data_IF_646428316810
#
_entry.id   IF_646428316810
#
_cell.length_a   1.000
_cell.length_b   1.000
_cell.length_c   1.000
_cell.angle_alpha   90.00
_cell.angle_beta   90.00
_cell.angle_gamma   90.00
#
_symmetry.space_group_name_H-M   'P 1'
#
loop_
_entity.id
_entity.type
_entity.pdbx_description
1 polymer ?
#
# COMPACT_ATOMS: atom_id res chain seq x y z
N UNK A 1 -10.15 -32.10 -46.16
CA UNK A 1 -9.21 -32.17 -44.80
C UNK A 1 -9.61 -30.49 -44.30
N UNK A 2 -10.11 -30.07 -43.34
CA UNK A 2 -10.54 -29.04 -43.14
C UNK A 2 -9.41 -28.58 -42.02
N UNK A 3 -8.60 -27.57 -42.22
CA UNK A 3 -7.37 -26.91 -41.80
C UNK A 3 -8.44 -25.67 -40.67
N UNK A 4 -8.28 -25.89 -39.45
CA UNK A 4 -8.68 -25.19 -38.70
C UNK A 4 -7.57 -24.28 -38.37
N UNK A 5 -7.41 -23.24 -38.76
CA UNK A 5 -6.76 -21.81 -38.23
C UNK A 5 -7.07 -21.72 -36.72
N UNK A 6 -6.11 -21.57 -35.51
CA UNK A 6 -6.25 -21.33 -34.59
C UNK A 6 -5.82 -20.34 -34.45
N UNK A 7 -7.00 -18.92 -33.89
CA UNK A 7 -5.99 -17.62 -33.77
C UNK A 7 -5.13 -17.80 -31.97
N UNK A 8 -3.67 -17.60 -32.78
CA UNK A 8 -2.82 -17.34 -31.46
C UNK A 8 -3.15 -16.27 -30.56
N UNK A 9 -3.80 -16.28 -29.48
CA UNK A 9 -3.78 -14.89 -28.93
C UNK A 9 -2.36 -15.03 -28.00
N UNK A 10 -1.70 -13.84 -29.03
CA UNK A 10 -0.18 -13.51 -28.32
C UNK A 10 -0.56 -12.47 -27.17
N UNK A 11 -0.57 -12.74 -25.82
CA UNK A 11 -0.96 -11.90 -24.84
C UNK A 11 0.60 -11.18 -25.14
N UNK A 12 0.49 -10.18 -25.05
CA UNK A 12 1.88 -9.45 -24.91
C UNK A 12 2.22 -9.08 -22.96
N UNK A 13 2.62 -10.08 -22.96
CA UNK A 13 3.00 -9.57 -21.07
C UNK A 13 4.39 -8.67 -21.50
N UNK A 14 3.40 -7.56 -21.42
CA UNK A 14 4.79 -6.31 -20.99
C UNK A 14 5.91 -7.22 -19.67
N UNK A 15 6.77 -7.51 -19.99
CA UNK A 15 7.90 -7.36 -19.16
C UNK A 15 8.37 -6.24 -18.84
N UNK A 16 7.62 -5.59 -17.53
CA UNK A 16 8.73 -4.46 -17.10
C UNK A 16 9.81 -4.73 -15.97
N UNK A 17 11.24 -4.20 -16.65
CA UNK A 17 12.13 -4.42 -15.94
C UNK A 17 12.15 -4.14 -14.13
N UNK A 18 12.74 -5.28 -13.44
CA UNK A 18 12.64 -4.84 -11.97
C UNK A 18 13.13 -3.48 -11.56
N UNK A 19 12.62 -2.76 -10.67
CA UNK A 19 12.75 -1.38 -10.57
C UNK A 19 14.78 -1.08 -10.07
N UNK A 20 15.16 -2.07 -9.87
CA UNK A 20 16.63 -2.28 -9.46
C UNK A 20 17.32 -2.69 -10.17
N UNK A 21 16.74 -1.77 -11.80
CA UNK A 21 17.81 -1.81 -12.92
C UNK A 21 17.99 -0.29 -13.09
N UNK A 22 17.23 0.65 -12.55
CA UNK A 22 16.99 1.70 -12.56
C UNK A 22 18.05 2.69 -11.60
N UNK A 23 18.63 3.86 -11.99
CA UNK A 23 19.72 4.58 -10.72
C UNK A 23 19.10 4.38 -9.72
N UNK A 24 19.97 4.34 -8.28
CA UNK A 24 19.24 4.73 -6.76
C UNK A 24 19.24 5.83 -6.79
N UNK A 25 19.96 6.92 -7.52
CA UNK A 25 19.80 8.08 -7.85
C UNK A 25 17.78 8.54 -7.55
N UNK A 26 17.57 7.74 -8.79
CA UNK A 26 16.15 8.22 -9.43
C UNK A 26 14.77 7.59 -8.75
N UNK A 27 15.64 6.50 -7.45
CA UNK A 27 14.56 5.90 -6.87
C UNK A 27 14.72 6.59 -5.02
N UNK A 28 15.51 7.30 -5.16
CA UNK A 28 15.49 8.10 -3.57
C UNK A 28 14.19 8.77 -3.26
N UNK A 29 13.68 8.27 -2.10
CA UNK A 29 12.60 8.81 -1.84
C UNK A 29 12.57 9.46 -0.06
N UNK A 30 11.69 10.88 0.11
CA UNK A 30 11.64 11.43 1.08
C UNK A 30 9.76 10.52 1.50
N UNK A 31 9.88 9.71 2.60
CA UNK A 31 8.60 9.39 3.56
C UNK A 31 8.13 10.48 4.23
N UNK A 32 7.62 11.26 4.22
CA UNK A 32 6.77 11.90 5.05
C UNK A 32 5.58 11.31 6.29
N UNK A 33 5.79 12.05 7.42
CA UNK A 33 4.63 11.42 8.12
C UNK A 33 3.51 11.60 7.83
N UNK A 34 3.22 10.89 7.70
CA UNK A 34 1.35 10.45 7.60
C UNK A 34 0.47 11.36 8.31
N UNK A 35 -0.67 12.34 8.06
CA UNK A 35 -1.28 12.77 8.55
C UNK A 35 -2.47 11.77 9.30
N UNK A 36 -3.07 12.06 10.19
CA UNK A 36 -4.33 11.42 11.02
C UNK A 36 -5.85 12.32 10.96
N UNK A 37 -6.69 11.51 10.01
CA UNK A 37 -8.20 12.20 10.43
C UNK A 37 -9.25 11.16 10.42
N UNK A 38 -8.75 10.35 11.56
CA UNK A 38 -9.43 9.73 12.23
C UNK A 38 -9.17 9.79 13.78
N UNK A 39 -10.41 8.94 14.84
CA UNK A 39 -10.12 8.80 16.19
C UNK A 39 -9.20 8.02 16.52
N UNK A 40 -8.47 6.92 15.85
CA UNK A 40 -7.38 5.85 16.58
C UNK A 40 -6.06 6.99 16.30
N UNK A 41 -5.51 7.23 18.13
CA UNK A 41 -4.59 8.12 18.28
C UNK A 41 -2.96 7.67 17.26
N UNK A 42 -3.05 6.14 17.08
CA UNK A 42 -1.49 5.70 16.71
C UNK A 42 -1.76 4.99 15.17
N UNK A 43 -2.37 4.95 14.51
CA UNK A 43 -2.91 3.96 13.19
C UNK A 43 -1.53 4.88 12.17
N UNK A 44 -1.60 6.07 12.44
CA UNK A 44 -0.49 6.94 11.35
C UNK A 44 0.69 6.31 11.61
N UNK A 45 1.12 6.30 13.01
CA UNK A 45 2.82 6.34 13.57
C UNK A 45 3.18 4.88 13.15
N UNK A 46 2.38 4.08 13.57
CA UNK A 46 2.43 2.45 13.04
C UNK A 46 2.26 2.08 11.52
N UNK A 47 1.52 2.68 10.70
CA UNK A 47 1.43 2.89 9.66
C UNK A 47 2.84 3.27 8.87
N UNK A 48 3.44 4.62 9.19
CA UNK A 48 4.67 4.96 8.68
C UNK A 48 5.83 3.84 8.83
N UNK A 49 5.59 3.48 10.37
CA UNK A 49 6.78 2.44 10.83
C UNK A 49 6.71 1.39 10.20
N UNK A 50 5.61 0.42 9.84
CA UNK A 50 5.38 -0.56 8.62
C UNK A 50 6.11 -0.19 7.10
N UNK A 51 5.45 0.61 6.67
CA UNK A 51 5.66 1.62 5.13
C UNK A 51 7.23 1.72 5.36
N UNK A 52 7.82 1.86 5.86
CA UNK A 52 9.38 2.25 5.80
C UNK A 52 10.06 1.23 5.94
N UNK A 53 9.44 -0.05 7.10
CA UNK A 53 10.12 -1.44 7.10
C UNK A 53 9.73 -2.28 5.86
N UNK A 54 8.69 -1.76 5.04
CA UNK A 54 8.22 -3.05 4.02
C UNK A 54 8.96 -2.35 2.65
N UNK A 55 9.23 -0.59 2.58
CA UNK A 55 9.84 0.00 1.29
C UNK A 55 11.73 -0.52 1.33
N UNK A 56 11.81 -0.50 2.88
CA UNK A 56 13.20 -1.21 2.54
C UNK A 56 13.67 -2.60 2.74
N UNK A 57 12.37 -3.29 2.83
CA UNK A 57 12.71 -4.93 2.73
C UNK A 57 12.63 -5.44 1.00
N UNK A 58 12.25 -4.42 0.12
CA UNK A 58 12.22 -4.52 -1.38
C UNK A 58 12.89 -4.15 -1.82
N UNK A 59 13.47 -2.67 -1.41
CA UNK A 59 14.75 -2.01 -2.16
C UNK A 59 14.02 -1.85 -3.61
N UNK A 60 13.03 -1.82 -3.72
CA UNK A 60 12.51 -0.85 -5.17
C UNK A 60 12.46 0.84 -4.70
N UNK A 61 12.85 1.16 -3.67
CA UNK A 61 12.70 2.61 -3.39
C UNK A 61 13.57 2.84 -2.44
N UNK A 62 14.87 4.12 -2.23
CA UNK A 62 16.05 3.98 -1.25
C UNK A 62 15.48 5.37 -0.74
N UNK A 63 14.77 5.38 1.02
CA UNK A 63 14.46 5.98 2.25
C UNK A 63 15.44 7.07 2.38
N UNK A 64 15.34 8.26 1.72
CA UNK A 64 16.22 8.82 2.66
C UNK A 64 16.04 10.20 3.96
N UNK A 65 16.85 10.57 4.54
CA UNK A 65 16.43 11.39 5.95
C UNK A 65 16.22 12.56 5.45
N UNK A 66 17.13 13.41 4.54
CA UNK A 66 17.08 14.93 4.36
C UNK A 66 15.68 14.94 2.46
N UNK A 67 14.99 15.59 3.20
CA UNK A 67 14.19 15.85 1.86
C UNK A 67 14.48 16.23 0.68
N UNK A 68 15.70 17.27 0.57
CA UNK A 68 16.76 17.72 -0.53
C UNK A 68 17.76 16.62 -1.49
N UNK A 69 17.51 15.29 -0.72
CA UNK A 69 18.63 13.94 -1.22
C UNK A 69 16.86 13.16 -2.12
N UNK A 70 16.30 13.91 -2.00
CA UNK A 70 15.21 12.32 -2.44
C UNK A 70 14.52 13.12 -4.06
N UNK A 71 14.64 12.25 -5.01
CA UNK A 71 13.99 12.40 -6.14
C UNK A 71 12.46 12.38 -5.84
N UNK A 72 11.90 11.90 -4.94
CA UNK A 72 10.62 10.99 -5.20
C UNK A 72 10.46 11.61 -3.53
N UNK A 73 9.32 12.52 -3.58
CA UNK A 73 8.29 12.70 -2.05
C UNK A 73 6.75 11.75 -2.15
N UNK A 74 6.70 10.73 -0.67
CA UNK A 74 5.72 10.45 -0.82
C UNK A 74 4.43 10.99 0.55
N UNK A 75 3.37 11.23 0.26
CA UNK A 75 2.75 11.63 1.40
C UNK A 75 1.53 11.00 1.56
N UNK A 76 0.91 11.23 2.97
CA UNK A 76 -0.20 10.25 2.94
C UNK A 76 -1.09 11.08 4.25
N UNK A 77 -1.97 10.65 4.27
CA UNK A 77 -2.91 10.67 5.21
C UNK A 77 -3.76 9.28 5.55
N UNK A 78 -4.18 9.12 6.91
CA UNK A 78 -5.07 7.82 7.47
C UNK A 78 -6.34 8.52 7.72
N UNK A 79 -7.21 7.79 6.67
CA UNK A 79 -8.76 8.99 6.76
C UNK A 79 -9.87 7.80 6.89
N UNK A 80 -9.59 6.66 7.09
CA UNK A 80 -10.47 5.82 8.00
C UNK A 80 -9.55 4.90 8.75
N UNK A 81 -10.15 4.82 10.12
CA UNK A 81 -10.23 3.57 11.17
C UNK A 81 -11.21 3.21 11.64
N UNK A 82 -11.89 1.69 11.36
CA UNK A 82 -12.84 1.71 11.66
C UNK A 82 -12.86 -0.03 12.14
N UNK A 83 -13.78 -0.22 13.32
CA UNK A 83 -13.98 -1.63 14.04
C UNK A 83 -15.77 -1.87 14.08
N UNK A 84 -15.75 -2.74 13.56
CA UNK A 84 -17.45 -3.02 13.39
C UNK A 84 -17.62 -4.45 13.84
N UNK A 85 -18.94 -5.24 14.39
CA UNK A 85 -19.25 -6.32 14.68
C UNK A 85 -19.84 -6.91 13.50
N UNK A 86 -19.77 -8.24 13.19
CA UNK A 86 -20.22 -8.90 12.13
C UNK A 86 -20.94 -10.05 12.24
N UNK A 87 -20.42 -10.60 14.03
CA UNK A 87 -21.37 -11.80 14.13
C UNK A 87 -21.80 -11.73 15.71
N UNK A 88 -22.73 -12.24 16.16
CA UNK A 88 -23.36 -11.87 17.68
C UNK A 88 -23.80 -13.45 18.16
N UNK A 89 -23.23 -13.47 19.01
CA UNK A 89 -23.97 -14.76 19.90
C UNK A 89 -25.24 -14.18 20.54
N UNK A 90 -25.98 -15.28 21.05
CA UNK A 90 -27.86 -15.42 21.43
C UNK A 90 -28.30 -14.14 22.20
N UNK A 91 -27.06 -13.45 22.71
CA UNK A 91 -27.15 -12.47 23.85
C UNK A 91 -26.63 -11.14 23.29
N UNK A 92 -26.71 -10.92 21.66
CA UNK A 92 -26.27 -9.84 21.06
C UNK A 92 -24.96 -9.14 20.93
N UNK A 93 -24.03 -10.00 22.22
CA UNK A 93 -22.36 -9.91 22.25
C UNK A 93 -21.74 -10.45 20.64
N UNK A 94 -20.75 -8.94 20.19
CA UNK A 94 -20.15 -9.64 19.04
C UNK A 94 -19.17 -10.56 19.34
N UNK A 95 -18.99 -11.29 18.28
CA UNK A 95 -18.33 -12.50 18.82
C UNK A 95 -17.50 -12.52 17.50
N UNK A 96 -17.33 -12.08 16.60
CA UNK A 96 -16.68 -11.31 15.40
C UNK A 96 -16.48 -9.98 14.69
N UNK A 97 -15.51 -9.26 14.81
CA UNK A 97 -15.56 -8.32 14.26
C UNK A 97 -14.45 -8.22 13.21
N UNK A 98 -14.91 -6.68 12.22
CA UNK A 98 -13.88 -6.57 11.33
C UNK A 98 -13.56 -4.94 11.58
N UNK A 99 -11.97 -5.18 11.18
CA UNK A 99 -10.95 -3.96 11.58
C UNK A 99 -11.09 -2.99 9.80
N UNK A 100 -11.05 -1.98 9.78
CA UNK A 100 -11.07 -1.31 8.23
C UNK A 100 -10.10 -0.11 8.46
N UNK A 101 -9.16 -0.09 7.29
CA UNK A 101 -8.15 1.65 7.49
C UNK A 101 -8.48 1.64 6.08
N UNK A 102 -8.06 2.97 5.82
CA UNK A 102 -7.81 3.41 4.39
C UNK A 102 -7.11 4.59 4.81
N UNK A 103 -6.14 5.27 3.80
CA UNK A 103 -4.95 6.34 3.15
C UNK A 103 -5.46 6.55 2.14
N UNK A 104 -5.16 8.05 2.01
CA UNK A 104 -5.23 8.52 0.84
C UNK A 104 -3.36 9.04 1.11
N UNK A 105 -2.84 8.75 -0.70
CA UNK A 105 -1.24 8.72 -0.54
C UNK A 105 -1.31 9.36 -1.88
N UNK A 106 -0.16 10.17 -1.84
CA UNK A 106 0.17 11.16 -3.30
C UNK A 106 1.96 10.56 -2.71
N UNK A 107 2.30 10.63 -4.63
CA UNK A 107 3.87 10.27 -4.76
C UNK A 107 4.27 11.69 -5.75
N UNK A 108 5.09 12.23 -5.55
CA UNK A 108 5.54 13.32 -6.34
C UNK A 108 6.95 13.56 -6.90
N UNK A 109 7.08 13.64 -7.67
CA UNK A 109 8.83 13.73 -8.21
C UNK A 109 9.57 15.33 -7.94
N UNK A 110 10.34 15.13 -7.78
CA UNK A 110 10.49 16.75 -6.88
C UNK A 110 10.92 17.80 -7.62
N UNK A 111 11.58 17.14 -8.82
CA UNK A 111 12.73 17.76 -9.89
C UNK A 111 11.00 18.45 -10.81
N UNK A 112 10.30 17.96 -11.54
CA UNK A 112 9.41 18.43 -12.51
C UNK A 112 8.42 18.65 -11.74
N UNK A 113 7.69 18.72 -10.06
CA UNK A 113 6.78 18.60 -8.83
C UNK A 113 5.48 17.91 -10.18
N UNK A 114 5.43 16.72 -10.43
CA UNK A 114 4.61 15.78 -11.11
C UNK A 114 4.43 15.14 -10.57
N UNK A 115 2.58 15.08 -9.86
CA UNK A 115 2.28 13.92 -9.13
C UNK A 115 2.25 12.74 -9.76
N UNK A 116 3.49 11.56 -9.62
CA UNK A 116 3.05 10.67 -10.15
C UNK A 116 2.45 9.11 -9.58
N UNK A 117 1.95 9.73 -8.05
CA UNK A 117 0.61 9.02 -7.99
C UNK A 117 -0.61 9.61 -6.96
N UNK A 118 -1.85 9.59 -7.31
CA UNK A 118 -2.98 10.18 -6.37
C UNK A 118 -3.57 9.50 -6.50
N UNK A 119 -3.99 8.39 -5.09
CA UNK A 119 -4.69 7.45 -4.78
C UNK A 119 -5.66 7.17 -3.66
N UNK A 120 -6.44 6.56 -3.02
CA UNK A 120 -7.16 5.97 -2.00
C UNK A 120 -6.98 4.47 -1.66
N UNK A 121 -6.26 4.22 -0.86
CA UNK A 121 -6.17 2.78 -0.51
C UNK A 121 -6.43 2.41 0.73
N UNK A 122 -7.66 1.20 0.51
CA UNK A 122 -8.26 0.69 2.00
C UNK A 122 -8.38 -0.87 1.93
N UNK A 123 -7.72 -1.35 3.48
CA UNK A 123 -7.76 -2.80 3.40
C UNK A 123 -9.02 -3.42 4.45
N UNK A 124 -9.28 -4.22 4.71
CA UNK A 124 -10.27 -4.89 5.93
C UNK A 124 -10.04 -6.11 6.18
N UNK A 125 -9.80 -6.29 7.48
CA UNK A 125 -9.92 -7.52 8.41
C UNK A 125 -10.52 -8.55 9.15
N UNK A 126 -11.07 -9.55 9.14
CA UNK A 126 -11.60 -9.97 10.03
C UNK A 126 -10.86 -10.58 11.86
N UNK A 127 -11.06 -10.68 12.24
CA UNK A 127 -10.94 -11.04 13.61
C UNK A 127 -11.70 -11.73 14.45
N UNK A 128 -11.74 -13.23 15.37
CA UNK A 128 -12.39 -13.36 16.56
C UNK A 128 -11.58 -13.30 17.67
N UNK A 129 -11.76 -13.16 18.86
CA UNK A 129 -10.63 -13.41 20.14
C UNK A 129 -11.88 -15.05 20.26
N UNK A 130 -12.15 -15.54 20.31
CA UNK A 130 -13.01 -16.99 20.55
C UNK A 130 -12.85 -18.17 19.65
N UNK A 131 -13.22 -17.68 18.62
CA UNK A 131 -13.83 -18.63 17.82
C UNK A 131 -12.96 -18.50 16.37
N UNK A 132 -13.07 -19.90 15.28
CA UNK A 132 -12.23 -19.83 14.13
C UNK A 132 -10.80 -19.78 14.56
N UNK A 133 -10.09 -19.23 13.92
CA UNK A 133 -8.14 -18.57 14.14
C UNK A 133 -8.52 -17.52 15.34
N UNK A 134 -8.26 -17.88 16.68
CA UNK A 134 -8.43 -16.63 17.89
C UNK A 134 -7.23 -15.73 17.43
N UNK A 135 -7.43 -14.44 17.56
CA UNK A 135 -6.52 -13.47 17.40
C UNK A 135 -7.18 -12.37 17.82
N UNK A 136 -6.18 -11.77 18.75
CA UNK A 136 -6.21 -10.35 19.34
C UNK A 136 -6.29 -9.37 18.42
N UNK A 137 -7.44 -8.20 19.02
CA UNK A 137 -7.63 -6.56 17.95
C UNK A 137 -6.44 -6.26 17.61
N UNK A 138 -5.41 -6.35 18.44
CA UNK A 138 -4.03 -5.79 18.27
C UNK A 138 -2.97 -6.82 17.16
N UNK A 139 -2.94 -7.93 17.33
CA UNK A 139 -2.78 -8.75 15.75
C UNK A 139 -3.34 -8.23 14.93
N UNK A 140 -5.12 -8.13 15.02
CA UNK A 140 -5.52 -8.33 13.77
C UNK A 140 -5.11 -6.54 13.08
N UNK A 141 -4.70 -5.55 13.70
CA UNK A 141 -4.76 -4.22 13.69
C UNK A 141 -2.99 -4.30 13.03
N UNK A 142 -1.96 -5.13 13.77
CA UNK A 142 -0.91 -5.08 12.87
C UNK A 142 -1.04 -6.13 11.51
N UNK A 143 -1.70 -7.12 11.08
CA UNK A 143 -1.81 -7.54 9.70
C UNK A 143 -2.67 -6.70 9.37
N UNK A 144 -3.83 -6.05 9.38
CA UNK A 144 -4.27 -5.03 8.82
C UNK A 144 -3.38 -3.70 8.35
N UNK A 145 -2.44 -3.14 9.03
CA UNK A 145 -1.85 -2.28 8.72
C UNK A 145 -0.35 -2.50 7.75
N UNK A 146 -0.07 -3.70 8.27
CA UNK A 146 0.87 -4.74 6.99
C UNK A 146 0.25 -4.74 5.74
N UNK A 147 -0.85 -5.10 5.58
CA UNK A 147 -1.80 -5.39 4.14
C UNK A 147 -1.94 -3.82 3.81
N UNK A 148 -2.30 -2.99 4.80
CA UNK A 148 -2.34 -1.46 3.74
C UNK A 148 -1.27 -0.87 3.40
N UNK A 149 0.16 -1.16 3.85
CA UNK A 149 1.56 -1.00 3.37
C UNK A 149 1.68 -1.23 2.26
N UNK A 150 1.32 -3.13 1.99
CA UNK A 150 2.30 -3.73 1.23
C UNK A 150 1.38 -2.82 -0.08
N UNK A 151 0.14 -2.67 -0.10
CA UNK A 151 -0.85 -2.08 -1.05
C UNK A 151 -0.38 -0.62 -1.09
N UNK A 152 -0.35 -0.17 -0.63
CA UNK A 152 0.45 1.06 -1.10
C UNK A 152 1.90 1.22 -1.59
N UNK A 153 2.59 0.67 -1.35
CA UNK A 153 3.85 0.25 -1.71
C UNK A 153 3.98 -0.50 -3.25
N UNK A 154 2.76 -1.19 -3.50
CA UNK A 154 2.33 -1.80 -5.21
C UNK A 154 1.75 -0.37 -6.11
N UNK A 155 1.07 0.17 -5.50
CA UNK A 155 0.64 1.39 -6.26
C UNK A 155 2.20 2.48 -6.33
N UNK A 156 2.81 2.52 -5.35
CA UNK A 156 3.80 3.36 -5.85
C UNK A 156 4.60 2.90 -6.60
N UNK A 157 5.54 1.48 -6.75
CA UNK A 157 5.87 0.84 -7.91
C UNK A 157 5.11 0.34 -9.55
N UNK A 158 3.30 0.81 -9.09
CA UNK A 158 2.87 0.55 -10.62
C UNK A 158 3.15 2.07 -11.03
N UNK A 159 2.93 2.82 -9.87
CA UNK A 159 2.98 4.49 -10.56
C UNK A 159 4.19 4.90 -11.14
N UNK A 160 5.15 4.72 -10.14
CA UNK A 160 6.97 4.67 -10.94
C UNK A 160 6.92 4.00 -12.33
N UNK A 161 6.51 3.09 -12.72
CA UNK A 161 6.47 2.33 -14.03
C UNK A 161 5.90 2.76 -15.04
N UNK A 162 4.69 3.39 -14.46
CA UNK A 162 3.98 4.54 -15.44
C UNK A 162 4.20 5.38 -16.31
N UNK A 163 5.62 5.84 -15.37
CA UNK A 163 6.54 7.34 -15.71
C UNK A 163 7.55 7.21 -16.93
N UNK A 164 7.42 5.99 -17.51
CA UNK A 164 8.48 4.98 -18.62
C UNK A 164 7.68 5.26 -19.90
N UNK A 165 6.22 4.32 -19.04
CA UNK A 165 5.76 3.93 -20.64
C UNK A 165 5.03 4.94 -21.39
N UNK A 166 5.02 6.75 -20.94
CA UNK A 166 4.46 7.27 -21.81
C UNK A 166 5.64 8.10 -23.10
N UNK A 167 6.73 7.34 -23.15
CA UNK A 167 7.92 7.67 -24.44
C UNK A 167 8.34 7.06 -25.38
N UNK A 168 7.44 6.13 -25.89
CA UNK A 168 7.13 5.65 -27.04
C UNK A 168 6.39 6.17 -28.10
#
# INVERSE_FOLDING_TARGET
IVLFLLPVFSSSSCIYPDLKEYPEQERTLYLFNFANSTFDSDAQVELNRILREEIHSKRDFIIVDDQDQASLGLYGEVTLYRKEGRLYDNLRNPTRYELIVGARIRMRDRDSGRVLLSSEESVSVQYSPREGFPETEMQARQRLLRQLARRIHRSMVAAYRGRYSGTE
#
